data_IF_907093954514
#
_entry.id   IF_907093954514
#
_cell.length_a   1.000
_cell.length_b   1.000
_cell.length_c   1.000
_cell.angle_alpha   90.00
_cell.angle_beta   90.00
_cell.angle_gamma   90.00
#
_symmetry.space_group_name_H-M   'P 1'
#
loop_
_entity.id
_entity.type
_entity.pdbx_description
1 polymer ?
#
# COMPACT_ATOMS: atom_id res chain seq x y z
N UNK A 1 55.74 -3.71 26.51
CA UNK A 1 54.88 -3.07 26.78
C UNK A 1 53.10 -3.58 27.28
N UNK A 2 53.28 -3.97 28.50
CA UNK A 2 51.99 -3.81 29.61
C UNK A 2 50.55 -4.24 28.34
N UNK A 3 50.39 -5.49 28.85
CA UNK A 3 49.40 -6.37 29.24
C UNK A 3 48.66 -5.79 30.89
N UNK A 4 47.74 -5.10 31.04
CA UNK A 4 47.18 -4.95 32.56
C UNK A 4 46.16 -6.53 32.35
N UNK A 5 46.37 -6.88 33.43
CA UNK A 5 45.70 -7.89 34.24
C UNK A 5 44.98 -7.10 35.14
N UNK A 6 43.67 -7.24 35.01
CA UNK A 6 42.88 -6.46 36.62
C UNK A 6 42.45 -7.67 37.06
N UNK A 7 41.89 -8.28 38.23
CA UNK A 7 41.64 -9.32 38.88
C UNK A 7 40.04 -9.39 38.82
N UNK A 8 39.74 -10.86 39.06
CA UNK A 8 38.44 -11.21 39.13
C UNK A 8 38.54 -11.00 41.09
N UNK A 9 36.91 -9.84 41.49
CA UNK A 9 36.47 -10.49 42.33
C UNK A 9 35.19 -11.65 42.23
N UNK A 10 35.23 -12.93 43.48
CA UNK A 10 34.68 -13.61 43.39
C UNK A 10 33.50 -13.43 44.70
N UNK A 11 32.58 -14.36 45.15
CA UNK A 11 31.20 -13.43 45.68
C UNK A 11 31.09 -13.21 47.00
N UNK A 12 30.34 -12.61 47.61
CA UNK A 12 29.70 -12.29 48.91
C UNK A 12 28.64 -11.54 48.78
N UNK A 13 27.38 -12.46 49.42
CA UNK A 13 26.03 -12.16 49.14
C UNK A 13 25.62 -11.02 50.09
N UNK A 14 24.68 -10.20 50.18
CA UNK A 14 23.77 -9.74 50.77
C UNK A 14 22.58 -9.43 50.12
N UNK A 15 21.40 -9.81 50.02
CA UNK A 15 20.36 -9.61 50.12
C UNK A 15 20.07 -8.16 50.49
N UNK A 16 18.87 -7.31 49.70
CA UNK A 16 17.59 -6.88 49.80
C UNK A 16 17.27 -5.89 49.17
N UNK A 17 16.45 -5.93 48.21
CA UNK A 17 15.11 -4.71 47.81
C UNK A 17 15.28 -4.12 46.73
N UNK A 18 13.51 -4.72 46.39
CA UNK A 18 12.82 -4.11 45.27
C UNK A 18 13.16 -4.05 44.01
N UNK A 19 12.35 -4.68 42.89
CA UNK A 19 11.58 -4.26 42.35
C UNK A 19 11.51 -3.67 40.83
N UNK A 20 11.66 -4.69 40.16
CA UNK A 20 10.83 -5.10 38.64
C UNK A 20 10.34 -5.78 37.62
N UNK A 21 8.84 -5.33 38.07
CA UNK A 21 7.81 -6.74 37.50
C UNK A 21 8.23 -6.99 36.18
N UNK A 22 9.19 -8.09 35.82
CA UNK A 22 8.87 -8.99 34.55
C UNK A 22 7.53 -9.52 34.09
N UNK A 23 6.88 -8.67 33.16
CA UNK A 23 5.82 -9.55 32.80
C UNK A 23 6.57 -10.66 31.69
N UNK A 24 6.97 -11.38 32.11
CA UNK A 24 6.96 -12.97 31.24
C UNK A 24 5.74 -12.96 30.65
N UNK A 25 5.42 -13.02 29.31
CA UNK A 25 4.13 -13.28 28.25
C UNK A 25 4.21 -14.61 28.08
N UNK A 26 3.33 -15.47 29.44
CA UNK A 26 3.27 -16.69 29.63
C UNK A 26 1.56 -16.67 28.63
N UNK A 27 1.59 -17.12 27.55
CA UNK A 27 0.29 -17.48 26.88
C UNK A 27 0.15 -18.54 27.51
N UNK A 28 -0.99 -18.68 28.28
CA UNK A 28 -1.62 -19.58 28.87
C UNK A 28 -3.10 -20.09 28.54
N UNK A 29 -3.14 -21.18 27.97
CA UNK A 29 -4.74 -21.30 26.66
C UNK A 29 -5.63 -20.87 27.99
N UNK A 30 -6.78 -19.98 26.68
CA UNK A 30 -8.11 -19.89 26.60
C UNK A 30 -9.01 -20.36 28.07
N UNK A 31 -9.14 -18.78 28.90
CA UNK A 31 -9.91 -18.64 30.18
C UNK A 31 -11.17 -18.11 29.09
N UNK A 32 -12.09 -18.24 28.57
CA UNK A 32 -13.43 -17.51 28.00
C UNK A 32 -13.74 -16.88 29.03
N UNK A 33 -13.94 -16.89 30.48
CA UNK A 33 -14.09 -16.15 31.62
C UNK A 33 -13.53 -14.51 31.38
N UNK A 34 -12.27 -14.39 31.01
CA UNK A 34 -11.88 -12.92 30.55
C UNK A 34 -12.68 -11.99 29.93
N UNK A 35 -13.34 -12.25 28.68
CA UNK A 35 -14.55 -11.84 27.72
C UNK A 35 -15.54 -11.34 28.55
N UNK A 36 -16.06 -11.75 29.26
CA UNK A 36 -17.26 -11.22 29.66
C UNK A 36 -16.97 -10.10 30.39
N UNK A 37 -15.71 -9.66 31.76
CA UNK A 37 -15.43 -9.02 32.31
C UNK A 37 -15.23 -7.71 30.76
N UNK A 38 -14.89 -7.91 30.14
CA UNK A 38 -14.13 -6.75 29.22
C UNK A 38 -15.60 -6.19 29.10
N UNK A 39 -16.17 -7.08 28.31
CA UNK A 39 -17.57 -6.51 27.18
C UNK A 39 -18.28 -6.02 28.76
N UNK A 40 -18.20 -6.20 29.84
CA UNK A 40 -19.24 -5.52 30.96
C UNK A 40 -18.75 -4.69 31.47
N UNK A 41 -17.39 -4.28 31.04
CA UNK A 41 -17.04 -2.99 31.59
C UNK A 41 -17.20 -2.03 30.23
N UNK A 42 -17.24 -2.12 29.09
CA UNK A 42 -17.17 -1.43 27.94
C UNK A 42 -18.66 -1.17 28.20
N UNK A 43 -19.56 -2.00 28.21
CA UNK A 43 -21.25 -1.65 28.10
C UNK A 43 -21.57 -0.69 29.66
N UNK A 44 -20.98 -0.69 30.57
CA UNK A 44 -21.63 0.46 31.46
C UNK A 44 -21.87 1.48 30.98
N UNK A 45 -22.79 2.25 31.40
CA UNK A 45 -24.24 3.39 30.68
C UNK A 45 -23.21 4.83 30.69
N UNK A 46 -22.24 4.85 31.65
CA UNK A 46 -21.75 5.80 31.68
C UNK A 46 -20.22 5.88 30.88
N UNK A 47 -19.96 5.10 29.98
CA UNK A 47 -18.80 4.75 29.23
C UNK A 47 -19.49 5.09 27.55
N UNK A 48 -20.08 6.19 27.59
CA UNK A 48 -20.63 6.29 25.89
C UNK A 48 -19.48 6.50 25.42
N UNK A 49 -18.68 5.44 24.48
CA UNK A 49 -17.58 5.80 23.31
C UNK A 49 -18.14 6.62 22.59
N UNK A 50 -17.38 7.92 22.47
CA UNK A 50 -17.32 8.47 21.93
C UNK A 50 -17.12 8.19 20.55
N UNK A 51 -18.31 7.92 19.74
CA UNK A 51 -17.58 7.45 18.09
C UNK A 51 -17.13 8.80 17.55
N UNK A 52 -15.86 8.89 17.01
CA UNK A 52 -15.21 10.25 16.17
C UNK A 52 -15.73 10.04 15.24
N UNK A 53 -15.57 10.97 14.18
CA UNK A 53 -15.61 10.88 12.35
C UNK A 53 -14.37 10.45 12.27
N UNK A 54 -12.97 10.10 12.43
CA UNK A 54 -12.01 9.34 12.60
C UNK A 54 -12.35 7.75 12.33
N UNK A 55 -13.36 7.40 13.64
CA UNK A 55 -13.75 5.95 13.73
C UNK A 55 -14.24 5.20 12.92
N UNK A 56 -15.66 6.28 12.76
CA UNK A 56 -16.77 5.98 11.21
C UNK A 56 -15.58 5.96 10.09
N UNK A 57 -14.98 6.75 9.69
CA UNK A 57 -14.43 6.64 8.28
C UNK A 57 -12.95 5.09 8.68
N UNK A 58 -12.53 4.78 9.42
CA UNK A 58 -11.89 3.60 9.94
C UNK A 58 -12.45 2.47 9.44
N UNK A 59 -14.06 2.51 10.49
CA UNK A 59 -14.88 1.58 9.77
C UNK A 59 -15.60 1.01 8.55
N UNK A 60 -15.44 2.71 8.13
CA UNK A 60 -16.22 2.43 6.50
C UNK A 60 -15.14 1.59 5.49
N UNK A 61 -13.82 2.25 5.70
CA UNK A 61 -12.79 1.70 5.22
C UNK A 61 -12.36 0.39 5.47
N UNK A 62 -13.04 -0.12 6.75
CA UNK A 62 -13.03 -1.81 6.88
C UNK A 62 -13.86 -2.56 5.97
N UNK A 63 -14.89 -1.40 6.44
CA UNK A 63 -15.89 -2.24 5.73
C UNK A 63 -15.63 -2.61 3.71
N UNK A 64 -15.30 -1.51 3.44
CA UNK A 64 -14.98 -1.23 2.56
C UNK A 64 -14.24 -2.59 1.87
N UNK A 65 -12.82 -2.38 2.33
CA UNK A 65 -11.81 -3.66 2.29
C UNK A 65 -12.57 -5.14 2.02
N UNK A 66 -13.54 -5.25 3.44
CA UNK A 66 -13.57 -6.48 3.98
C UNK A 66 -14.84 -7.36 2.64
N UNK A 67 -15.56 -5.87 2.18
CA UNK A 67 -16.29 -6.11 0.56
C UNK A 67 -15.97 -6.48 -0.29
N UNK A 68 -14.69 -5.51 -0.14
CA UNK A 68 -13.87 -5.64 -1.73
C UNK A 68 -12.72 -7.20 -1.66
N UNK A 69 -12.87 -8.16 -0.63
CA UNK A 69 -12.52 -9.53 -0.61
C UNK A 69 -13.04 -10.47 -0.58
N UNK A 70 -14.75 -10.24 -0.34
CA UNK A 70 -15.40 -11.23 -0.87
C UNK A 70 -15.78 -11.03 -2.43
N UNK A 71 -15.43 -9.87 -3.05
CA UNK A 71 -16.08 -9.78 -4.64
C UNK A 71 -14.85 -9.90 -5.31
N UNK A 72 -14.01 -9.85 -4.57
CA UNK A 72 -12.27 -9.81 -5.43
C UNK A 72 -12.05 -11.90 -5.90
N UNK A 73 -12.63 -12.52 -4.96
CA UNK A 73 -11.89 -13.41 -5.62
C UNK A 73 -12.96 -13.72 -6.98
N UNK A 74 -14.61 -13.47 -7.67
CA UNK A 74 -14.92 -13.80 -8.65
C UNK A 74 -15.04 -12.69 -9.54
N UNK A 75 -14.62 -11.39 -9.18
CA UNK A 75 -14.52 -10.17 -10.21
C UNK A 75 -13.46 -9.97 -10.90
N UNK A 76 -12.35 -10.67 -10.39
CA UNK A 76 -11.35 -10.43 -10.73
C UNK A 76 -10.54 -11.06 -11.87
N UNK A 77 -11.15 -12.48 -12.11
CA UNK A 77 -10.92 -13.24 -13.51
C UNK A 77 -11.94 -12.72 -14.76
N UNK A 78 -12.68 -11.75 -14.27
CA UNK A 78 -14.08 -11.20 -15.43
C UNK A 78 -13.28 -10.20 -15.47
N UNK A 79 -12.50 -8.95 -14.47
CA UNK A 79 -12.02 -7.43 -15.21
C UNK A 79 -10.57 -7.96 -16.10
N UNK A 80 -9.79 -9.08 -15.67
CA UNK A 80 -8.60 -8.88 -16.06
C UNK A 80 -9.10 -9.95 -17.64
N UNK A 81 -9.72 -10.78 -17.81
CA UNK A 81 -10.38 -10.57 -19.38
C UNK A 81 -11.05 -9.35 -20.47
N UNK A 82 -11.92 -8.86 -19.18
CA UNK A 82 -11.94 -7.60 -20.05
C UNK A 82 -11.20 -6.87 -20.22
N UNK A 83 -10.16 -6.24 -19.62
CA UNK A 83 -9.14 -5.15 -20.00
C UNK A 83 -8.29 -5.78 -20.85
N UNK A 84 -8.14 -6.84 -21.30
CA UNK A 84 -7.18 -8.33 -22.30
C UNK A 84 -7.73 -7.98 -23.61
N UNK A 85 -9.92 -8.34 -23.44
CA UNK A 85 -10.49 -7.91 -24.89
C UNK A 85 -10.09 -6.40 -25.40
N UNK A 86 -10.19 -5.44 -24.52
CA UNK A 86 -9.78 -3.80 -25.02
C UNK A 86 -8.62 -3.62 -25.95
N UNK A 87 -9.22 -3.18 -27.10
CA UNK A 87 -8.03 -3.21 -28.15
C UNK A 87 -7.47 -1.84 -27.86
N UNK A 88 -6.90 -1.21 -26.78
CA UNK A 88 -6.65 0.38 -26.64
C UNK A 88 -5.86 0.44 -25.51
N UNK A 89 -5.83 -1.02 -24.73
CA UNK A 89 -5.03 -0.84 -23.61
C UNK A 89 -3.28 -1.36 -24.11
N UNK A 90 -2.59 -0.40 -24.39
CA UNK A 90 -1.43 -0.85 -24.83
C UNK A 90 -0.54 -1.16 -23.74
N UNK A 91 -0.95 -2.33 -22.68
CA UNK A 91 -0.04 -2.33 -21.40
C UNK A 91 0.56 -3.72 -22.02
N UNK A 92 1.56 -4.09 -21.32
CA UNK A 92 2.03 -5.46 -21.62
C UNK A 92 0.93 -6.94 -21.05
N UNK A 93 0.48 -6.98 -22.10
CA UNK A 93 -0.11 -8.48 -20.83
C UNK A 93 0.04 -9.29 -20.35
N UNK A 94 1.30 -9.51 -19.73
CA UNK A 94 1.90 -9.82 -18.18
C UNK A 94 1.13 -9.00 -16.90
N UNK A 95 0.53 -7.73 -16.96
CA UNK A 95 0.09 -6.94 -16.12
C UNK A 95 -1.17 -7.15 -15.63
N UNK A 96 -2.04 -7.65 -17.23
CA UNK A 96 -3.33 -7.92 -16.86
C UNK A 96 -4.22 -9.22 -16.74
N UNK A 97 -3.01 -10.21 -16.44
CA UNK A 97 -3.07 -11.47 -16.31
C UNK A 97 -2.68 -12.17 -15.00
N UNK A 98 -3.31 -12.81 -14.11
CA UNK A 98 -3.01 -14.10 -12.85
C UNK A 98 -1.44 -14.10 -13.28
N UNK A 99 -0.58 -14.43 -12.21
CA UNK A 99 0.65 -15.55 -12.27
C UNK A 99 1.06 -16.00 -11.27
N UNK A 100 1.82 -17.37 -11.39
CA UNK A 100 2.49 -17.29 -10.36
C UNK A 100 3.62 -16.21 -9.84
N UNK A 101 3.85 -15.69 -8.54
CA UNK A 101 4.32 -14.51 -7.86
C UNK A 101 3.85 -13.62 -7.96
N UNK A 102 2.56 -13.16 -8.78
CA UNK A 102 1.95 -11.81 -9.24
C UNK A 102 0.78 -12.22 -8.40
N UNK A 103 0.99 -10.63 -7.20
CA UNK A 103 -0.52 -9.84 -6.95
C UNK A 103 -0.86 -8.86 -7.80
N UNK A 104 -2.00 -8.42 -7.19
CA UNK A 104 -2.82 -7.49 -7.95
C UNK A 104 -1.83 -5.66 -7.32
N UNK A 105 -1.80 -4.76 -7.76
CA UNK A 105 -1.21 -4.07 -7.54
C UNK A 105 -2.11 -3.23 -6.54
N UNK A 106 -3.53 -3.01 -6.61
CA UNK A 106 -4.38 -3.07 -5.34
C UNK A 106 -5.70 -3.93 -6.08
N UNK A 107 -6.58 -4.28 -4.86
CA UNK A 107 -7.60 -5.37 -5.08
C UNK A 107 -8.59 -4.56 -5.93
N UNK A 108 -9.37 -5.46 -6.67
CA UNK A 108 -10.18 -4.93 -7.50
C UNK A 108 -9.90 -4.75 -8.72
N UNK A 109 -8.33 -3.78 -9.35
CA UNK A 109 -7.91 -3.24 -9.85
C UNK A 109 -8.00 -3.70 -11.54
N UNK A 110 -7.76 -5.38 -11.68
CA UNK A 110 -7.32 -6.07 -12.39
C UNK A 110 -5.80 -5.61 -12.97
N UNK A 111 -4.79 -5.40 -12.25
CA UNK A 111 -3.22 -4.74 -12.75
C UNK A 111 -3.18 -5.86 -11.67
N UNK A 112 -1.92 -7.17 -12.41
CA UNK A 112 -0.96 -7.85 -11.80
C UNK A 112 0.67 -7.48 -11.80
N UNK A 113 1.20 -7.46 -10.56
CA UNK A 113 2.77 -7.46 -10.73
C UNK A 113 3.11 -8.30 -9.61
N UNK A 114 4.56 -8.64 -10.40
CA UNK A 114 5.48 -9.88 -9.58
C UNK A 114 5.73 -8.96 -8.11
N UNK A 115 5.40 -9.85 -6.78
CA UNK A 115 4.99 -9.14 -5.44
C UNK A 115 6.56 -8.71 -5.06
N UNK A 116 7.60 -9.52 -5.08
CA UNK A 116 8.91 -8.71 -4.94
C UNK A 116 9.07 -7.44 -5.91
N UNK A 117 8.44 -7.38 -6.93
CA UNK A 117 8.82 -5.68 -7.55
C UNK A 117 7.71 -4.92 -6.71
N UNK A 118 6.57 -5.16 -6.61
CA UNK A 118 6.08 -4.60 -6.03
C UNK A 118 6.61 -4.44 -3.99
N UNK A 119 6.72 -4.72 -3.30
CA UNK A 119 7.23 -5.03 -2.24
C UNK A 119 8.81 -4.04 -2.24
N UNK A 120 9.14 -4.06 -3.07
CA UNK A 120 10.48 -2.74 -3.26
C UNK A 120 9.56 -1.62 -3.67
N UNK A 121 8.42 -1.67 -3.96
CA UNK A 121 7.98 -0.11 -4.10
C UNK A 121 7.34 0.28 -3.02
N UNK A 122 6.34 -0.44 -2.46
CA UNK A 122 6.07 -0.14 -1.29
C UNK A 122 7.22 0.28 -0.34
N UNK A 123 8.40 -0.03 -0.34
CA UNK A 123 9.86 -0.38 0.67
C UNK A 123 10.06 1.09 0.80
N UNK A 124 10.07 1.74 -0.97
CA UNK A 124 10.58 3.06 -0.77
C UNK A 124 9.69 4.04 -0.87
N UNK A 125 7.79 3.46 -0.66
CA UNK A 125 7.12 4.09 -0.88
C UNK A 125 6.99 4.42 0.78
N UNK A 126 7.19 3.57 1.55
CA UNK A 126 7.08 3.76 3.22
C UNK A 126 8.26 4.85 4.10
N UNK A 127 9.70 4.64 3.29
CA UNK A 127 10.56 5.32 3.65
C UNK A 127 10.40 6.97 3.22
N UNK A 128 10.19 7.04 2.20
CA UNK A 128 10.08 8.49 1.54
C UNK A 128 8.50 9.46 1.81
N UNK A 129 7.74 8.42 2.47
CA UNK A 129 6.20 8.63 2.69
C UNK A 129 5.45 9.54 1.61
N UNK A 130 6.42 9.67 0.40
CA UNK A 130 5.82 10.72 -0.61
C UNK A 130 4.70 9.39 -1.64
N UNK A 131 3.25 9.43 -1.48
CA UNK A 131 2.90 8.83 -2.70
C UNK A 131 2.80 8.85 -4.07
N UNK A 132 3.64 10.03 -4.64
CA UNK A 132 3.84 10.06 -5.75
C UNK A 132 4.71 9.26 -6.72
N UNK A 133 5.52 9.24 -5.72
CA UNK A 133 7.31 7.67 -5.69
C UNK A 133 6.08 6.85 -6.09
N UNK A 134 4.99 6.13 -5.19
CA UNK A 134 4.24 4.94 -5.40
C UNK A 134 3.74 5.00 -6.80
N UNK A 135 2.62 5.90 -7.35
CA UNK A 135 2.27 6.11 -8.32
C UNK A 135 3.17 6.27 -9.96
N UNK A 136 4.54 7.14 -9.42
CA UNK A 136 5.26 7.27 -10.42
C UNK A 136 5.83 5.81 -10.95
N UNK A 137 6.15 5.33 -9.86
CA UNK A 137 7.25 3.55 -10.32
C UNK A 137 5.85 2.53 -10.73
N UNK A 138 4.75 2.66 -10.00
CA UNK A 138 3.36 1.71 -10.90
C UNK A 138 3.42 1.75 -12.17
N UNK A 139 3.31 3.42 -12.63
CA UNK A 139 3.59 4.25 -14.14
C UNK A 139 3.97 3.45 -14.89
N UNK A 140 5.05 3.87 -14.55
CA UNK A 140 6.37 3.26 -15.47
C UNK A 140 6.57 1.98 -15.75
N UNK A 141 6.36 0.76 -14.38
CA UNK A 141 6.33 -0.20 -14.44
C UNK A 141 5.21 -1.13 -15.83
N UNK A 142 3.94 -0.38 -15.50
CA UNK A 142 3.08 -0.89 -16.32
C UNK A 142 3.05 -0.42 -17.61
N UNK A 143 3.40 0.85 -18.15
CA UNK A 143 3.51 1.24 -19.38
C UNK A 143 4.47 0.95 -19.80
N UNK A 144 5.63 1.39 -19.30
CA UNK A 144 7.16 1.46 -19.41
C UNK A 144 7.18 2.62 -20.52
N UNK A 145 7.66 2.83 -21.76
CA UNK A 145 7.77 3.54 -22.54
C UNK A 145 6.87 4.13 -23.28
N UNK A 146 5.72 3.31 -22.78
CA UNK A 146 4.22 4.31 -23.37
C UNK A 146 3.46 5.20 -23.21
N UNK A 147 4.27 4.86 -21.98
CA UNK A 147 3.51 5.97 -20.61
C UNK A 147 3.56 7.59 -21.30
N UNK A 148 4.26 7.89 -22.29
CA UNK A 148 4.50 9.74 -22.21
C UNK A 148 3.31 9.70 -23.72
N UNK A 149 2.75 8.43 -24.10
CA UNK A 149 1.69 8.42 -25.64
C UNK A 149 0.16 8.29 -24.31
N UNK A 150 0.40 8.78 -22.64
CA UNK A 150 -1.40 8.32 -22.39
C UNK A 150 -1.28 10.10 -21.37
N UNK A 151 -2.47 9.84 -21.13
CA UNK A 151 -3.00 10.96 -20.02
C UNK A 151 -4.42 10.47 -19.52
N UNK A 152 -4.62 10.94 -18.24
CA UNK A 152 -5.73 10.43 -17.35
C UNK A 152 -7.09 10.66 -17.93
N UNK A 153 -7.42 11.64 -18.67
CA UNK A 153 -8.87 11.65 -19.18
C UNK A 153 -9.03 11.10 -21.00
N UNK A 154 -7.52 11.01 -21.31
CA UNK A 154 -8.02 10.89 -22.82
C UNK A 154 -7.85 12.59 -23.62
N UNK A 155 -7.43 12.18 -24.64
CA UNK A 155 -7.58 13.98 -25.43
C UNK A 155 -7.81 13.45 -26.70
N UNK A 156 -7.58 14.34 -27.84
CA UNK A 156 -8.19 13.84 -29.36
C UNK A 156 -6.62 13.13 -30.18
N UNK A 157 -6.98 12.26 -29.66
CA UNK A 157 -5.58 11.18 -30.35
C UNK A 157 -5.15 10.34 -29.27
N UNK A 158 -5.10 11.08 -28.00
CA UNK A 158 -4.52 10.25 -26.66
C UNK A 158 -5.21 9.61 -25.79
N UNK A 159 -4.67 8.61 -25.68
CA UNK A 159 -5.63 6.86 -25.12
C UNK A 159 -5.45 7.77 -23.83
N UNK A 160 -6.60 7.14 -22.74
CA UNK A 160 -6.24 7.38 -21.51
C UNK A 160 -5.61 6.00 -20.58
N UNK A 161 -5.31 6.53 -19.66
CA UNK A 161 -4.53 5.64 -18.51
C UNK A 161 -5.82 4.78 -18.10
N UNK A 162 -5.76 3.87 -18.15
CA UNK A 162 -6.82 2.64 -17.69
C UNK A 162 -7.36 3.06 -16.47
N UNK A 163 -8.94 3.12 -16.59
CA UNK A 163 -9.33 3.39 -15.29
C UNK A 163 -9.70 2.76 -14.42
N UNK A 164 -9.41 1.25 -14.30
CA UNK A 164 -9.34 0.58 -13.36
C UNK A 164 -7.79 0.70 -12.30
N UNK A 165 -6.58 0.95 -13.56
CA UNK A 165 -5.53 1.21 -12.11
C UNK A 165 -5.53 2.70 -11.67
N UNK A 166 -6.17 3.48 -12.34
CA UNK A 166 -6.48 4.62 -11.70
C UNK A 166 -7.48 4.58 -10.35
N UNK A 167 -8.54 3.92 -10.13
CA UNK A 167 -9.14 3.70 -9.15
C UNK A 167 -7.75 3.08 -8.25
N UNK A 168 -7.62 1.91 -8.84
CA UNK A 168 -6.74 0.91 -7.60
C UNK A 168 -5.59 1.84 -6.86
N UNK A 169 -5.52 2.35 -7.93
CA UNK A 169 -4.00 3.53 -7.57
C UNK A 169 -4.48 4.92 -6.73
N UNK A 170 -5.40 5.11 -6.70
CA UNK A 170 -6.33 6.05 -6.00
C UNK A 170 -6.92 5.70 -4.34
N UNK A 171 -7.05 4.43 -4.73
CA UNK A 171 -7.90 3.75 -2.98
C UNK A 171 -6.22 3.23 -2.39
N UNK A 172 -5.22 2.87 -2.70
CA UNK A 172 -3.80 2.15 -2.01
C UNK A 172 -3.36 3.60 -1.63
N UNK A 173 -3.31 4.75 -2.22
CA UNK A 173 -2.71 5.90 -1.48
C UNK A 173 -3.39 6.28 -0.32
N UNK A 174 -4.89 6.45 -0.96
CA UNK A 174 -5.80 6.72 0.11
C UNK A 174 -6.07 6.11 1.64
N UNK A 175 -5.68 4.72 1.44
CA UNK A 175 -5.75 3.69 2.33
C UNK A 175 -4.25 3.27 3.28
N UNK A 176 -3.59 3.48 2.55
CA UNK A 176 -2.13 3.49 3.34
C UNK A 176 -2.09 4.64 4.27
N UNK A 177 -2.71 6.06 3.81
CA UNK A 177 -2.82 7.54 4.52
C UNK A 177 -3.57 7.97 5.91
N UNK A 178 -3.25 7.52 7.28
CA UNK A 178 -4.35 8.16 8.07
C UNK A 178 -5.48 8.94 7.81
N UNK A 179 -6.27 8.97 8.39
CA UNK A 179 -7.27 9.26 8.24
C UNK A 179 -7.63 11.06 8.50
N UNK A 180 -6.32 11.62 8.03
CA UNK A 180 -6.03 13.16 8.05
C UNK A 180 -5.97 13.90 6.19
N UNK A 181 -5.08 12.96 5.62
CA UNK A 181 -4.43 13.17 4.39
C UNK A 181 -5.06 12.46 3.03
N UNK A 182 -6.28 12.72 3.32
CA UNK A 182 -7.15 12.41 1.96
C UNK A 182 -6.74 12.99 0.88
N UNK A 183 -6.26 12.57 -0.54
CA UNK A 183 -5.56 12.71 -1.92
C UNK A 183 -6.68 12.92 -2.66
N UNK A 184 -7.25 14.02 -3.29
CA UNK A 184 -8.34 14.31 -4.19
C UNK A 184 -8.03 13.53 -5.55
N UNK A 185 -8.75 13.16 -5.54
CA UNK A 185 -8.80 12.58 -7.19
C UNK A 185 -8.48 13.83 -8.05
N UNK A 186 -8.80 14.97 -8.09
CA UNK A 186 -7.91 15.71 -9.00
C UNK A 186 -6.54 15.95 -8.84
N UNK A 187 -5.98 15.85 -8.03
CA UNK A 187 -4.69 16.17 -7.52
C UNK A 187 -3.99 15.30 -8.29
N UNK A 188 -4.51 13.45 -7.83
CA UNK A 188 -3.76 12.51 -8.77
C UNK A 188 -3.66 12.42 -10.42
N UNK A 189 -4.37 13.42 -10.96
CA UNK A 189 -5.04 13.24 -12.19
C UNK A 189 -4.09 14.53 -12.86
N UNK A 190 -3.82 15.62 -11.68
CA UNK A 190 -2.76 16.36 -12.61
C UNK A 190 -1.28 15.66 -12.08
N UNK A 191 -1.18 15.17 -11.03
CA UNK A 191 0.08 14.28 -10.91
C UNK A 191 0.57 13.10 -11.97
N UNK A 192 -0.37 12.24 -12.45
CA UNK A 192 -0.29 11.02 -13.70
C UNK A 192 0.21 12.32 -15.15
N UNK A 193 -0.63 13.34 -15.04
CA UNK A 193 -0.28 14.00 -16.36
C UNK A 193 0.67 14.53 -16.29
N UNK A 194 1.66 15.46 -15.71
CA UNK A 194 2.54 15.60 -14.98
C UNK A 194 3.77 14.55 -15.33
N UNK A 195 3.33 13.23 -14.84
CA UNK A 195 4.52 12.51 -14.99
C UNK A 195 4.28 11.75 -16.49
N UNK A 196 3.40 11.79 -17.00
CA UNK A 196 3.12 11.43 -18.59
C UNK A 196 3.87 12.75 -19.33
N UNK A 197 3.89 13.74 -19.17
CA UNK A 197 4.39 14.72 -19.72
C UNK A 197 6.17 15.09 -19.95
N UNK A 198 6.50 14.50 -18.23
CA UNK A 198 7.87 14.50 -18.04
C UNK A 198 8.53 13.54 -18.84
N UNK A 199 7.69 12.15 -18.67
CA UNK A 199 8.24 11.47 -19.62
C UNK A 199 8.13 11.26 -21.04
N UNK A 200 7.54 12.01 -21.99
CA UNK A 200 7.37 12.51 -23.13
C UNK A 200 8.51 13.45 -23.18
N UNK A 201 8.75 14.26 -22.94
CA UNK A 201 9.88 15.76 -22.90
C UNK A 201 11.20 14.50 -22.82
N UNK A 202 11.38 13.72 -21.45
CA UNK A 202 12.58 12.66 -21.82
C UNK A 202 12.69 11.88 -22.78
N UNK A 203 11.77 11.02 -23.84
CA UNK A 203 11.95 10.69 -24.43
C UNK A 203 12.22 11.35 -26.04
N UNK A 204 12.15 12.56 -26.19
CA UNK A 204 12.14 13.56 -27.38
C UNK A 204 13.58 13.82 -27.13
N UNK A 205 14.00 14.60 -26.11
CA UNK A 205 15.14 14.47 -25.85
C UNK A 205 16.32 13.08 -26.26
N UNK A 206 15.89 12.29 -25.61
CA UNK A 206 16.69 10.65 -26.35
C UNK A 206 16.61 11.03 -27.56
N UNK A 207 15.43 10.48 -28.10
CA UNK A 207 15.43 10.69 -29.52
C UNK A 207 16.35 12.05 -30.33
N UNK A 208 16.44 13.10 -29.64
CA UNK A 208 17.58 14.41 -30.68
C UNK A 208 18.75 13.59 -30.44
N UNK A 209 19.35 13.07 -29.09
CA UNK A 209 20.69 12.96 -29.05
C UNK A 209 20.91 11.81 -29.94
N UNK A 210 20.13 10.38 -30.50
CA UNK A 210 20.75 9.53 -31.06
C UNK A 210 20.67 9.86 -32.43
N UNK A 211 20.01 11.41 -33.38
CA UNK A 211 19.94 11.70 -34.76
C UNK A 211 21.37 12.81 -34.36
N UNK A 212 22.37 12.56 -33.74
CA UNK A 212 23.22 13.09 -33.83
C UNK A 212 24.53 12.40 -33.52
#
# INVERSE_FOLDING_TARGET
MNGENIPLPHPDANNNGKGVDNNELVISSTDDSNVESVVANIISPNNMLKVTKRDVIFQRNLCYQIKNQFTAGKANETIGKELSGMKFVFCHPSFIEPGEGKVQIYQGCGFFMQETILNLIHLRYSLDKEWKHYVREVLLKVYENQLSSYTTEGSRGTPHIAVQLFRGLHQRINCDRLAGDYIPETKLVKYINATTSNKRQYQNILKKNKKN
#
